data_IF_926650676854
#
_entry.id   IF_926650676854
#
_cell.length_a   1.000
_cell.length_b   1.000
_cell.length_c   1.000
_cell.angle_alpha   90.00
_cell.angle_beta   90.00
_cell.angle_gamma   90.00
#
_symmetry.space_group_name_H-M   'P 1'
#
loop_
_entity.id
_entity.type
_entity.pdbx_description
1 polymer ?
#
# COMPACT_ATOMS: atom_id res chain seq x y z
N UNK A 1 14.37 -22.44 -0.16
CA UNK A 1 15.26 -23.50 0.04
C UNK A 1 16.36 -22.66 -0.96
N UNK A 2 16.19 -22.19 -2.15
CA UNK A 2 17.39 -21.49 -2.95
C UNK A 2 18.58 -20.21 -1.84
N UNK A 3 17.06 -19.65 -0.84
CA UNK A 3 18.26 -18.77 0.14
C UNK A 3 19.22 -19.31 0.76
N UNK A 4 18.73 -20.83 1.66
CA UNK A 4 19.54 -21.04 2.52
C UNK A 4 20.53 -22.11 2.18
N UNK A 5 20.81 -22.40 0.52
CA UNK A 5 21.64 -22.80 -0.19
C UNK A 5 22.74 -21.83 -0.32
N UNK A 6 22.26 -20.31 -0.81
CA UNK A 6 23.19 -19.81 -1.44
C UNK A 6 23.84 -19.36 0.38
N UNK A 7 23.36 -19.01 1.22
CA UNK A 7 23.49 -18.50 2.72
C UNK A 7 24.96 -19.55 2.80
N UNK A 8 24.38 -20.83 3.02
CA UNK A 8 25.84 -21.97 3.17
C UNK A 8 26.56 -21.88 2.11
N UNK A 9 26.57 -21.73 0.88
CA UNK A 9 27.90 -21.77 -0.15
C UNK A 9 28.29 -20.54 0.80
N UNK A 10 28.45 -19.46 0.52
CA UNK A 10 28.47 -18.03 1.08
C UNK A 10 29.71 -18.73 2.31
N UNK A 11 29.26 -18.76 3.43
CA UNK A 11 29.69 -19.36 4.31
C UNK A 11 30.86 -20.26 4.49
N UNK A 12 30.64 -21.46 3.49
CA UNK A 12 31.80 -21.95 3.47
C UNK A 12 32.59 -21.53 2.31
N UNK A 13 32.28 -20.90 1.70
CA UNK A 13 33.62 -20.35 0.78
C UNK A 13 34.32 -19.50 1.60
N UNK A 14 34.10 -18.66 2.20
CA UNK A 14 34.57 -17.28 2.94
C UNK A 14 34.39 -17.30 4.24
N UNK A 15 34.25 -18.33 4.84
CA UNK A 15 34.49 -18.50 6.37
C UNK A 15 33.40 -17.45 7.38
N UNK A 16 32.81 -16.99 6.85
CA UNK A 16 32.31 -15.41 7.53
C UNK A 16 30.81 -16.30 7.86
N UNK A 17 30.17 -15.46 9.68
CA UNK A 17 29.04 -15.20 9.68
C UNK A 17 27.99 -14.59 8.69
N UNK A 18 26.96 -15.07 8.77
CA UNK A 18 25.86 -14.81 8.00
C UNK A 18 24.39 -14.25 8.68
N UNK A 19 24.29 -13.17 8.72
CA UNK A 19 23.66 -12.35 9.66
C UNK A 19 21.96 -11.68 8.50
N UNK A 20 20.91 -12.29 8.69
CA UNK A 20 19.88 -11.67 7.50
C UNK A 20 19.05 -11.05 8.46
N UNK A 21 18.47 -9.70 7.86
CA UNK A 21 17.27 -9.18 8.31
C UNK A 21 16.11 -8.92 7.14
N UNK A 22 15.10 -9.84 7.47
CA UNK A 22 14.24 -10.85 6.16
C UNK A 22 12.58 -10.04 6.37
N UNK A 23 12.93 -8.60 6.81
CA UNK A 23 12.04 -7.99 6.96
C UNK A 23 11.13 -7.97 6.04
N UNK A 24 10.44 -7.74 4.92
CA UNK A 24 9.57 -8.04 3.78
C UNK A 24 9.33 -9.81 3.89
N UNK A 25 10.23 -10.03 4.07
CA UNK A 25 9.71 -11.77 3.40
C UNK A 25 9.24 -12.61 4.92
N UNK A 26 9.03 -11.60 5.58
CA UNK A 26 8.23 -12.47 6.92
C UNK A 26 6.88 -11.80 6.81
N UNK A 27 6.65 -10.90 6.19
CA UNK A 27 5.26 -10.03 6.00
C UNK A 27 4.33 -10.32 4.50
N UNK A 28 5.48 -10.63 4.10
CA UNK A 28 4.74 -10.62 2.30
C UNK A 28 3.27 -11.31 2.46
N UNK A 29 2.66 -11.09 1.31
CA UNK A 29 0.70 -11.14 1.53
C UNK A 29 0.35 -11.74 2.66
N UNK A 30 0.92 -10.43 3.99
CA UNK A 30 -0.11 -10.38 5.15
C UNK A 30 -0.49 -9.49 5.49
N UNK A 31 -0.47 -8.81 4.87
CA UNK A 31 -1.44 -7.18 5.23
C UNK A 31 -1.59 -6.50 3.74
N UNK A 32 -3.12 -6.04 3.73
CA UNK A 32 -3.64 -5.36 2.88
C UNK A 32 -4.21 -3.87 3.53
N UNK A 33 -4.33 -2.98 2.08
CA UNK A 33 -4.86 -1.71 2.61
C UNK A 33 -6.18 -1.65 1.72
N UNK A 34 -7.09 -1.17 2.20
CA UNK A 34 -8.56 -1.13 1.72
C UNK A 34 -9.01 0.30 1.26
N UNK A 35 -8.94 1.01 0.66
CA UNK A 35 -9.08 2.20 0.11
C UNK A 35 -10.44 2.29 -0.71
N UNK A 36 -11.06 3.35 -0.33
CA UNK A 36 -12.16 4.15 -1.22
C UNK A 36 -12.04 5.21 -2.37
N UNK A 37 -12.68 5.48 -3.55
CA UNK A 37 -12.29 6.18 -4.71
C UNK A 37 -13.46 7.32 -4.01
N UNK A 38 -13.00 8.16 -4.22
CA UNK A 38 -13.64 9.28 -3.82
C UNK A 38 -14.84 10.13 -4.81
N UNK A 39 -13.65 10.26 -6.03
CA UNK A 39 -13.48 11.38 -6.98
C UNK A 39 -12.86 10.39 -8.18
N UNK A 40 -13.50 10.97 -9.71
CA UNK A 40 -12.90 10.57 -10.44
C UNK A 40 -12.81 11.79 -11.30
N UNK A 41 -11.50 12.02 -11.55
CA UNK A 41 -11.15 14.08 -12.27
C UNK A 41 -10.42 13.17 -13.88
N UNK A 42 -10.90 13.48 -14.51
CA UNK A 42 -10.51 13.67 -15.97
C UNK A 42 -9.18 14.51 -16.58
N UNK A 43 -8.23 14.76 -16.51
CA UNK A 43 -6.96 15.53 -17.31
C UNK A 43 -6.54 14.73 -18.25
N UNK A 44 -6.42 14.71 -19.59
CA UNK A 44 -5.93 13.73 -20.51
C UNK A 44 -5.96 12.11 -20.30
N UNK A 45 -5.75 12.14 -18.89
CA UNK A 45 -6.10 10.64 -18.47
C UNK A 45 -7.09 10.82 -17.26
N UNK A 46 -8.07 9.68 -17.11
CA UNK A 46 -8.45 9.38 -15.65
C UNK A 46 -7.91 9.32 -14.62
N UNK A 47 -8.19 9.99 -13.73
CA UNK A 47 -7.59 9.78 -12.22
C UNK A 47 -8.46 9.17 -11.12
N UNK A 48 -8.28 8.54 -10.23
CA UNK A 48 -8.98 8.16 -9.60
C UNK A 48 -8.67 8.90 -7.81
N UNK A 49 -9.10 9.74 -7.63
CA UNK A 49 -8.58 10.18 -5.79
C UNK A 49 -9.16 9.51 -4.92
N UNK A 50 -8.67 9.13 -4.21
CA UNK A 50 -8.90 8.25 -3.15
C UNK A 50 -9.05 9.05 -1.61
N UNK A 51 -9.48 8.07 -0.57
CA UNK A 51 -9.24 8.30 0.68
C UNK A 51 -7.89 8.17 1.39
N UNK A 52 -7.18 7.53 0.10
CA UNK A 52 -5.97 6.55 0.61
C UNK A 52 -4.52 8.10 -0.21
N UNK A 53 -3.87 8.06 0.69
CA UNK A 53 -2.59 9.09 0.24
C UNK A 53 -1.40 8.09 0.24
N UNK A 54 -0.40 8.48 -0.54
CA UNK A 54 0.91 7.68 -1.12
C UNK A 54 1.69 8.15 -0.01
N UNK A 55 1.93 9.61 0.42
CA UNK A 55 2.43 10.05 1.30
C UNK A 55 2.16 9.87 3.08
N UNK A 56 0.88 9.78 3.35
CA UNK A 56 0.03 9.68 4.73
C UNK A 56 0.43 7.71 4.79
N UNK A 57 -0.05 7.01 3.79
CA UNK A 57 -0.36 5.62 4.06
C UNK A 57 0.35 4.64 3.59
N UNK A 58 1.58 5.04 2.42
CA UNK A 58 2.61 4.09 1.88
C UNK A 58 3.71 5.04 1.56
N UNK A 59 4.27 5.73 2.33
CA UNK A 59 5.42 6.60 1.88
C UNK A 59 6.81 6.09 1.06
N UNK A 60 7.09 4.69 1.39
CA UNK A 60 7.75 3.87 0.30
C UNK A 60 7.59 4.22 -1.14
N UNK A 61 6.69 4.13 -1.49
CA UNK A 61 6.13 3.96 -2.96
C UNK A 61 6.67 5.57 -3.50
N UNK A 62 7.11 6.33 -2.43
CA UNK A 62 6.95 7.86 -3.09
C UNK A 62 9.30 7.95 -2.28
N UNK A 63 9.49 7.24 -1.72
CA UNK A 63 11.04 6.92 -1.28
C UNK A 63 12.01 5.84 -2.24
N UNK A 64 11.19 4.57 -2.55
CA UNK A 64 11.88 3.71 -3.19
C UNK A 64 10.66 3.21 -4.34
N UNK A 65 10.53 4.16 -5.37
CA UNK A 65 9.44 3.92 -6.28
C UNK A 65 9.28 3.01 -7.01
N UNK A 66 7.97 2.11 -6.26
CA UNK A 66 7.52 1.06 -6.94
C UNK A 66 5.79 1.10 -6.96
N UNK A 67 5.44 0.40 -8.02
CA UNK A 67 3.66 0.18 -8.20
C UNK A 67 3.34 -0.66 -7.03
N UNK A 68 2.43 -0.94 -6.16
CA UNK A 68 1.59 -1.27 -5.46
C UNK A 68 0.69 -2.63 -5.89
N UNK A 69 0.60 -3.47 -5.21
CA UNK A 69 -0.12 -4.22 -5.98
C UNK A 69 -1.86 -4.41 -5.33
N UNK A 70 -2.45 -3.89 -6.79
CA UNK A 70 -4.14 -3.69 -6.09
C UNK A 70 -4.55 -4.88 -6.79
N UNK A 71 -5.75 -5.70 -6.25
CA UNK A 71 -6.31 -6.65 -6.14
C UNK A 71 -7.03 -6.12 -7.51
N UNK A 72 -7.25 -7.46 -8.84
CA UNK A 72 -7.98 -6.85 -9.80
C UNK A 72 -7.85 -6.54 -11.04
N UNK A 73 -6.18 -5.25 -10.56
CA UNK A 73 -6.02 -4.64 -11.21
C UNK A 73 -4.83 -5.33 -12.21
N UNK A 74 -4.22 -4.69 -13.26
CA UNK A 74 -3.01 -5.16 -14.09
C UNK A 74 -2.26 -3.80 -14.49
N UNK A 75 -1.11 -3.82 -14.99
CA UNK A 75 -0.25 -2.55 -15.56
C UNK A 75 -1.07 -1.98 -16.78
N UNK A 76 -0.67 -0.65 -16.58
CA UNK A 76 -1.44 0.36 -18.05
C UNK A 76 -1.08 -0.70 -18.91
N UNK A 77 -2.58 -0.06 -19.52
CA UNK A 77 -3.04 -0.96 -20.80
C UNK A 77 -2.87 -2.24 -20.92
N UNK A 78 -3.24 -3.24 -19.82
CA UNK A 78 -3.14 -4.45 -20.27
C UNK A 78 -5.21 -4.55 -20.10
N UNK A 79 -5.66 -4.29 -19.38
CA UNK A 79 -6.82 -4.28 -19.14
C UNK A 79 -7.61 -2.92 -19.53
N UNK A 80 -9.07 -3.03 -20.14
CA UNK A 80 -9.21 -1.92 -21.34
C UNK A 80 -9.63 -0.47 -20.50
N UNK A 81 -9.44 -0.07 -18.96
CA UNK A 81 -10.00 0.85 -18.62
C UNK A 81 -8.55 1.27 -17.60
N UNK A 82 -7.85 2.13 -18.10
CA UNK A 82 -6.08 2.75 -17.41
C UNK A 82 -6.49 4.30 -16.78
N UNK A 83 -6.23 4.13 -15.49
CA UNK A 83 -6.62 5.33 -14.58
C UNK A 83 -5.34 5.43 -13.56
N UNK A 84 -5.17 6.06 -13.56
CA UNK A 84 -3.68 7.19 -12.00
C UNK A 84 -4.88 7.21 -10.94
N UNK A 85 -4.44 5.98 -10.05
CA UNK A 85 -4.83 6.32 -8.42
C UNK A 85 -3.66 7.81 -7.98
N UNK A 86 -4.75 8.26 -7.07
CA UNK A 86 -3.80 9.31 -6.33
C UNK A 86 -4.06 9.74 -5.11
N UNK A 87 -3.48 10.01 -3.94
CA UNK A 87 -4.13 10.75 -2.93
C UNK A 87 -4.91 12.21 -3.03
N UNK A 88 -5.24 12.59 -2.02
CA UNK A 88 -6.18 13.70 -1.60
C UNK A 88 -5.06 15.16 -1.46
N UNK A 89 -4.28 14.87 -0.95
CA UNK A 89 -2.89 15.83 -0.69
C UNK A 89 -2.59 16.75 -1.19
N UNK A 90 -2.16 17.81 -0.37
CA UNK A 90 -1.40 18.45 -1.43
C UNK A 90 0.10 18.99 -1.93
N UNK A 91 0.47 17.51 -1.43
CA UNK A 91 1.50 16.92 -1.76
C UNK A 91 1.87 17.20 -2.96
N UNK A 92 2.67 17.80 -3.85
CA UNK A 92 3.35 17.46 -5.26
C UNK A 92 3.62 15.84 -5.71
N UNK A 93 2.92 15.22 -6.21
CA UNK A 93 3.09 13.97 -6.81
C UNK A 93 2.67 12.96 -5.53
N UNK A 94 1.43 13.20 -5.04
CA UNK A 94 0.86 12.17 -4.23
C UNK A 94 -0.13 11.31 -4.84
N UNK A 95 1.22 10.15 -5.72
CA UNK A 95 0.65 9.42 -6.73
C UNK A 95 0.71 8.08 -6.62
N UNK A 96 0.17 7.20 -6.01
CA UNK A 96 0.09 6.05 -5.88
C UNK A 96 0.47 4.81 -7.13
N UNK A 97 0.02 5.28 -8.31
CA UNK A 97 0.55 4.60 -9.34
C UNK A 97 -0.31 4.51 -10.50
N UNK A 98 -0.24 3.69 -11.67
CA UNK A 98 -1.06 3.73 -13.26
C UNK A 98 -1.47 2.45 -13.48
N UNK A 99 -2.81 2.36 -13.33
CA UNK A 99 -3.63 0.82 -13.30
C UNK A 99 -4.26 0.89 -14.28
N UNK A 100 -4.78 -0.45 -14.99
CA UNK A 100 -5.78 -0.75 -15.72
C UNK A 100 -7.09 -1.87 -14.71
N UNK A 101 -7.76 -1.65 -15.64
CA UNK A 101 -9.12 -2.27 -14.42
C UNK A 101 -9.85 -3.01 -15.32
N UNK A 102 -10.72 -4.45 -15.64
CA UNK A 102 -11.57 -4.44 -16.34
C UNK A 102 -13.07 -3.69 -16.80
N UNK A 103 -13.16 -2.98 -15.94
CA UNK A 103 -14.38 -2.13 -15.47
C UNK A 103 -13.71 -0.31 -15.52
N UNK A 104 -14.48 0.32 -16.03
CA UNK A 104 -14.25 1.99 -15.05
C UNK A 104 -14.69 1.95 -13.84
N UNK A 105 -13.41 2.72 -12.58
CA UNK A 105 -13.82 3.04 -11.37
C UNK A 105 -14.38 4.11 -11.45
N UNK A 106 -15.78 4.43 -10.12
CA UNK A 106 -16.59 4.90 -10.11
C UNK A 106 -16.30 5.62 -8.72
N UNK A 107 -16.72 6.83 -8.03
CA UNK A 107 -16.64 6.98 -6.54
C UNK A 107 -17.52 6.25 -5.99
N UNK A 108 -17.22 5.58 -4.74
CA UNK A 108 -17.47 4.50 -3.97
C UNK A 108 -17.18 2.76 -4.10
N UNK A 109 -16.10 2.81 -4.97
CA UNK A 109 -15.78 1.66 -5.42
C UNK A 109 -14.04 1.20 -4.36
N UNK A 110 -13.89 0.21 -3.95
CA UNK A 110 -13.36 0.20 -2.91
C UNK A 110 -11.91 -1.13 -3.55
N UNK A 111 -10.97 -0.39 -3.43
CA UNK A 111 -9.46 -0.69 -3.75
C UNK A 111 -8.98 -1.44 -2.98
N UNK A 112 -7.85 -2.50 -3.21
CA UNK A 112 -7.45 -3.03 -2.28
C UNK A 112 -5.91 -3.72 -2.31
N UNK A 113 -5.06 -2.65 -1.93
CA UNK A 113 -3.73 -2.78 -1.97
C UNK A 113 -2.97 -4.16 -1.42
N UNK A 114 -2.49 -4.86 -1.73
CA UNK A 114 -1.79 -5.97 -1.44
C UNK A 114 -0.13 -5.50 -0.39
N UNK A 115 0.70 -6.03 0.22
CA UNK A 115 1.77 -5.86 0.71
C UNK A 115 1.97 -4.38 1.55
N UNK A 116 1.04 -4.59 2.07
CA UNK A 116 0.59 -2.89 2.83
C UNK A 116 1.08 -3.05 4.47
N UNK A 117 1.65 -4.56 4.58
CA UNK A 117 1.92 -4.62 6.25
C UNK A 117 3.39 -3.94 6.93
N UNK A 118 4.08 -3.70 6.04
CA UNK A 118 5.62 -3.34 6.38
C UNK A 118 5.68 -1.99 6.87
N UNK A 119 7.04 -1.20 6.20
CA UNK A 119 6.99 0.47 5.91
C UNK A 119 5.71 1.46 5.93
N UNK A 120 4.62 0.80 4.71
CA UNK A 120 3.43 1.22 4.49
C UNK A 120 2.83 1.19 5.99
N UNK A 121 3.10 0.20 6.64
CA UNK A 121 1.62 0.44 8.47
C UNK A 121 2.44 1.40 8.97
N UNK A 122 3.85 0.83 9.34
CA UNK A 122 4.59 1.70 10.49
C UNK A 122 4.95 3.16 10.50
N UNK A 123 5.15 3.31 9.16
CA UNK A 123 5.37 4.96 8.71
C UNK A 123 3.90 6.36 8.15
N UNK A 124 2.86 5.39 8.44
CA UNK A 124 2.13 6.03 8.33
C UNK A 124 1.98 7.21 9.26
N UNK A 125 1.16 8.37 8.56
CA UNK A 125 0.97 9.72 9.11
C UNK A 125 -0.52 10.23 8.74
N UNK A 126 -0.26 11.67 9.83
CA UNK A 126 -1.44 12.39 9.65
C UNK A 126 -0.85 13.71 8.72
N UNK A 127 -0.31 13.86 7.48
CA UNK A 127 -0.14 15.11 7.04
C UNK A 127 -1.85 15.63 6.60
N UNK A 128 -1.60 17.12 6.07
CA UNK A 128 -2.80 17.10 5.70
C UNK A 128 -4.51 17.02 6.46
N UNK A 129 -3.66 16.56 7.87
CA UNK A 129 -5.01 15.92 8.29
C UNK A 129 -5.76 14.52 8.05
N UNK A 130 -5.07 13.81 7.31
CA UNK A 130 -5.00 12.55 7.04
C UNK A 130 -5.53 11.86 8.00
N UNK A 131 -6.49 10.90 8.37
CA UNK A 131 -7.12 9.97 9.01
C UNK A 131 -6.09 9.00 8.80
N UNK A 132 -5.57 8.24 10.18
CA UNK A 132 -4.75 7.04 10.14
C UNK A 132 -5.64 5.84 9.10
N UNK A 133 -5.29 4.92 8.97
CA UNK A 133 -6.75 3.74 8.50
C UNK A 133 -6.72 2.94 9.97
N UNK A 134 -7.89 2.43 10.19
CA UNK A 134 -8.67 1.49 11.12
C UNK A 134 -7.73 0.18 11.08
N UNK A 135 -7.14 -0.79 12.27
CA UNK A 135 -6.23 -1.92 11.82
C UNK A 135 -7.45 -3.04 12.25
N UNK A 136 -7.25 -3.66 11.56
CA UNK A 136 -8.42 -5.11 11.41
C UNK A 136 -7.48 -6.17 11.58
N UNK A 137 -7.93 -7.45 12.12
CA UNK A 137 -7.63 -9.12 11.70
C UNK A 137 -8.79 -9.59 11.03
N UNK A 138 -7.90 -10.56 9.31
CA UNK A 138 -9.00 -10.99 9.03
C UNK A 138 -8.69 -12.43 9.34
N UNK A 139 -9.45 -13.30 9.85
CA UNK A 139 -9.60 -14.65 10.21
C UNK A 139 -10.27 -15.45 8.96
N UNK A 140 -9.65 -16.56 8.91
CA UNK A 140 -10.31 -17.96 8.02
C UNK A 140 -11.39 -18.37 7.96
N UNK A 141 -11.88 -18.45 9.61
CA UNK A 141 -12.88 -18.87 10.24
C UNK A 141 -14.64 -17.70 10.81
N UNK A 142 -13.96 -16.57 10.75
CA UNK A 142 -14.30 -15.68 12.09
C UNK A 142 -15.25 -14.46 11.13
N UNK A 143 -14.40 -13.85 10.27
CA UNK A 143 -15.05 -13.06 9.54
C UNK A 143 -13.48 -11.55 9.98
N UNK A 144 -14.51 -10.75 10.03
CA UNK A 144 -13.22 -9.56 10.37
C UNK A 144 -13.53 -8.50 11.99
N UNK A 145 -12.23 -8.59 12.60
CA UNK A 145 -12.38 -7.72 13.68
C UNK A 145 -11.87 -6.45 13.76
N UNK A 146 -12.31 -5.19 13.83
CA UNK A 146 -11.67 -4.13 14.39
C UNK A 146 -10.83 -4.11 15.52
N UNK A 147 -9.22 -4.22 15.44
CA UNK A 147 -8.36 -3.91 16.79
C UNK A 147 -8.44 -2.93 17.42
N UNK A 148 -8.32 -1.92 16.53
CA UNK A 148 -7.86 -0.51 16.92
C UNK A 148 -8.65 0.69 15.69
N UNK A 149 -9.31 1.54 16.18
CA UNK A 149 -9.75 2.55 15.10
C UNK A 149 -9.33 4.14 15.52
N UNK A 150 -8.86 4.68 14.63
CA UNK A 150 -8.24 6.23 14.90
C UNK A 150 -9.36 7.36 14.37
N UNK A 151 -9.52 8.31 15.13
CA UNK A 151 -9.79 9.49 14.87
C UNK A 151 -9.04 11.06 15.02
N UNK A 152 -9.94 12.26 14.94
CA UNK A 152 -9.30 13.16 15.41
C UNK A 152 -8.93 13.19 16.73
N UNK A 153 -8.97 12.75 17.51
CA UNK A 153 -7.88 13.04 18.73
C UNK A 153 -6.32 11.92 18.69
N UNK A 154 -5.89 11.27 17.66
CA UNK A 154 -4.90 10.59 17.13
C UNK A 154 -4.09 11.50 16.39
N UNK A 155 -5.38 12.86 15.47
CA UNK A 155 -4.46 13.93 14.78
C UNK A 155 -3.92 14.45 15.72
N UNK A 156 -4.85 15.03 16.57
CA UNK A 156 -4.80 16.52 17.84
C UNK A 156 -3.69 16.11 18.35
N UNK A 157 -3.86 14.77 19.19
CA UNK A 157 -2.71 14.54 20.23
C UNK A 157 -1.01 14.91 19.57
N UNK A 158 -1.12 14.84 18.56
CA UNK A 158 0.36 14.98 17.69
C UNK A 158 0.93 16.62 17.69
N UNK A 159 -0.09 17.32 17.74
CA UNK A 159 0.02 19.13 17.65
C UNK A 159 0.48 19.69 18.59
#
# INVERSE_FOLDING_TARGET
WQLIRAVRSFRQTFGVEVILEPGSGLVVDAGYLVSTVLDIVHNETDIAVLDTSAACHMPDVLEVPYTPPVLGAQAPGVLPYTCILAGPTCMTGDIIGEYSFEEPLEPGDRLVFGDMLQYSFVKNNTFNGMPLPDIGLLHEDAGYEVVRRFGYTDFRGRL
#
